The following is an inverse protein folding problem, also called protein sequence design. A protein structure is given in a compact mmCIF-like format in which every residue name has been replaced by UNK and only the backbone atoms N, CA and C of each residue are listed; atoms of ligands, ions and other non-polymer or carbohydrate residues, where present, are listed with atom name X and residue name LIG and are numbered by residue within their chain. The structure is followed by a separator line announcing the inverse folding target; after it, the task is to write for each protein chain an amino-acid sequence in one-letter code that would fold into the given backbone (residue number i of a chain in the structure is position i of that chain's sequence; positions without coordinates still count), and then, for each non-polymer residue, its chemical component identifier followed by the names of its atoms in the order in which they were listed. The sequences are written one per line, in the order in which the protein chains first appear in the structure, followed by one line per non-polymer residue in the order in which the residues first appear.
data_IF_653886039550
#
_entry.id   IF_653886039550
#
_cell.length_a   1.000
_cell.length_b   1.000
_cell.length_c   1.000
_cell.angle_alpha   90.00
_cell.angle_beta   90.00
_cell.angle_gamma   90.00
#
_symmetry.space_group_name_H-M   'P 1'
#
loop_
_entity.id
_entity.type
_entity.pdbx_description
1 polymer ?
#
# COMPACT_ATOMS: atom_id res chain seq x y z
N UNK A 1 15.81 17.41 6.09
CA UNK A 1 16.56 16.44 5.55
C UNK A 1 15.68 15.01 6.03
N UNK A 2 15.24 14.77 5.00
CA UNK A 2 14.29 13.47 5.49
C UNK A 2 15.32 12.23 5.58
N UNK A 3 14.85 11.01 6.92
CA UNK A 3 15.97 10.55 7.36
C UNK A 3 15.59 8.91 6.60
N UNK A 4 14.88 9.20 5.49
CA UNK A 4 14.14 7.65 4.95
C UNK A 4 12.62 7.36 5.60
N UNK A 5 12.49 8.77 6.31
CA UNK A 5 11.12 7.94 7.02
C UNK A 5 10.51 8.46 6.16
N UNK A 6 9.68 7.51 5.96
CA UNK A 6 7.98 7.98 5.06
C UNK A 6 6.85 7.89 6.25
N UNK A 7 6.06 8.47 5.89
CA UNK A 7 4.48 8.30 6.33
C UNK A 7 3.07 7.33 5.05
N UNK A 8 3.04 6.56 6.27
CA UNK A 8 2.04 5.35 5.33
C UNK A 8 1.08 6.40 4.92
N UNK A 9 0.58 6.25 4.27
CA UNK A 9 -0.51 6.72 2.97
C UNK A 9 -1.97 6.04 3.48
N UNK A 10 -2.31 4.92 4.63
CA UNK A 10 -3.29 4.49 5.12
C UNK A 10 -3.64 4.44 6.44
N UNK A 11 -2.34 4.25 7.37
CA UNK A 11 -2.77 4.57 8.41
C UNK A 11 -2.26 5.55 9.28
N UNK A 12 -1.40 5.96 8.42
CA UNK A 12 -0.51 7.93 9.05
C UNK A 12 0.79 7.44 9.90
N UNK A 13 1.08 6.31 9.48
CA UNK A 13 2.26 5.67 10.75
C UNK A 13 3.29 5.97 10.00
N UNK A 14 4.66 6.54 10.66
CA UNK A 14 5.55 6.42 10.44
C UNK A 14 6.59 5.14 10.41
N UNK A 15 7.23 5.26 8.80
CA UNK A 15 7.87 3.80 8.73
C UNK A 15 9.14 4.09 7.93
N UNK A 16 10.36 3.48 7.82
CA UNK A 16 11.57 3.23 7.25
C UNK A 16 11.43 2.64 5.90
N UNK A 17 12.28 3.02 5.25
CA UNK A 17 12.63 2.18 3.95
C UNK A 17 11.49 2.77 2.75
N UNK A 18 11.66 1.93 1.52
CA UNK A 18 11.12 2.17 0.68
C UNK A 18 10.01 2.45 0.64
N UNK A 19 8.95 1.51 1.82
CA UNK A 19 7.38 1.32 1.62
C UNK A 19 7.30 0.57 0.49
N UNK A 20 5.58 0.44 0.46
CA UNK A 20 4.86 -0.38 -0.34
C UNK A 20 4.04 0.57 -1.21
N UNK A 21 4.03 -0.12 -2.51
CA UNK A 21 2.79 0.27 -3.47
C UNK A 21 1.25 0.23 -2.98
N UNK A 22 0.86 0.87 -2.87
CA UNK A 22 -0.97 1.13 -1.66
C UNK A 22 -1.91 0.41 -2.86
N UNK A 23 -1.58 0.42 -4.49
CA UNK A 23 -2.21 0.42 -5.27
C UNK A 23 -3.00 -0.78 -5.11
N UNK A 24 -4.25 -1.15 -5.76
CA UNK A 24 -5.52 -0.57 -5.79
C UNK A 24 -6.32 0.28 -4.82
N UNK A 25 -5.45 -0.08 -3.19
CA UNK A 25 -6.32 0.73 -2.30
C UNK A 25 -6.19 2.47 -2.23
N UNK A 26 -4.78 2.65 -2.67
CA UNK A 26 -4.46 4.09 -2.96
C UNK A 26 -4.30 4.21 -4.20
N UNK A 27 -4.42 4.92 -5.29
CA UNK A 27 -4.22 5.16 -6.51
C UNK A 27 -3.31 5.82 -6.56
N UNK A 28 -2.34 6.39 -6.30
CA UNK A 28 -1.19 7.66 -6.54
C UNK A 28 0.25 6.95 -6.42
N UNK A 29 0.88 7.18 -6.79
CA UNK A 29 1.98 6.71 -7.91
C UNK A 29 3.55 7.04 -6.62
N UNK A 30 3.01 8.13 -6.14
CA UNK A 30 4.02 9.08 -5.04
C UNK A 30 3.88 8.16 -3.45
N UNK A 31 3.06 7.67 -3.61
CA UNK A 31 2.31 7.29 -2.33
C UNK A 31 2.68 5.81 -1.60
N UNK A 32 2.94 5.75 -0.52
CA UNK A 32 3.76 4.58 0.18
C UNK A 32 2.85 4.19 1.49
N UNK A 33 2.78 3.32 1.61
CA UNK A 33 2.38 2.17 2.98
C UNK A 33 3.36 1.78 3.55
N UNK A 34 2.76 1.16 4.54
CA UNK A 34 3.70 0.59 5.87
C UNK A 34 3.53 -0.92 5.73
N UNK A 35 4.19 -1.61 5.79
CA UNK A 35 4.36 -3.55 5.85
C UNK A 35 3.19 -3.75 6.07
N UNK A 36 2.78 -3.74 7.31
CA UNK A 36 1.37 -4.05 8.23
C UNK A 36 0.12 -3.84 7.32
N UNK A 37 -0.08 -2.60 6.58
CA UNK A 37 -0.82 -1.87 6.17
C UNK A 37 -0.71 -3.04 4.32
N UNK A 38 0.34 -3.03 3.91
CA UNK A 38 0.81 -3.56 2.58
C UNK A 38 0.08 -5.16 3.00
N UNK A 39 0.17 -5.85 3.68
CA UNK A 39 -0.13 -6.99 4.01
C UNK A 39 -1.85 -7.15 4.75
N UNK A 40 -1.98 -6.07 5.64
CA UNK A 40 -3.68 -6.09 5.45
C UNK A 40 -4.88 -5.74 4.57
N UNK A 41 -4.34 -5.06 4.16
CA UNK A 41 -5.52 -4.29 2.87
C UNK A 41 -4.78 -4.01 1.42
N UNK A 42 -3.57 -3.77 1.41
CA UNK A 42 -3.21 -3.78 0.06
C UNK A 42 -3.60 -5.11 -0.74
N UNK A 43 -2.62 -6.23 0.20
CA UNK A 43 -2.81 -7.74 -0.80
C UNK A 43 -4.12 -8.40 -0.80
N UNK A 44 -4.85 -8.06 0.01
CA UNK A 44 -6.27 -8.88 0.18
C UNK A 44 -7.11 -7.98 -0.91
N UNK A 45 -6.62 -6.18 -1.76
CA UNK A 45 -7.40 -5.76 -2.30
C UNK A 45 -7.27 -6.26 -3.45
N UNK A 46 -5.63 -6.76 -3.75
CA UNK A 46 -5.11 -7.31 -5.03
C UNK A 46 -5.64 -7.91 -5.41
N UNK A 47 -6.12 -8.95 -4.75
CA UNK A 47 -6.11 -10.44 -4.74
C UNK A 47 -7.98 -10.13 -5.23
N UNK A 48 -8.98 -9.45 -4.53
CA UNK A 48 -10.02 -9.21 -4.89
C UNK A 48 -10.05 -8.91 -5.93
N UNK A 49 -9.40 -7.61 -7.01
CA UNK A 49 -9.03 -6.95 -7.90
C UNK A 49 -9.05 -8.22 -8.96
N UNK A 50 -7.95 -9.12 -8.98
CA UNK A 50 -8.00 -10.41 -9.71
C UNK A 50 -9.21 -11.48 -10.16
N UNK A 51 -9.29 -11.41 -8.71
CA UNK A 51 -10.36 -12.21 -8.58
C UNK A 51 -12.01 -11.62 -9.48
N UNK A 52 -11.96 -10.53 -9.28
CA UNK A 52 -13.03 -9.79 -10.06
C UNK A 52 -13.02 -9.89 -11.52
N UNK A 53 -11.48 -9.63 -12.28
CA UNK A 53 -11.15 -9.93 -13.37
C UNK A 53 -11.46 -11.65 -14.10
N UNK A 54 -10.82 -12.20 -13.79
CA UNK A 54 -10.96 -13.69 -13.50
C UNK A 54 -12.51 -14.32 -13.62
N UNK A 55 -13.12 -13.93 -12.98
CA UNK A 55 -14.81 -14.44 -12.39
C UNK A 55 -15.67 -14.05 -13.77
N UNK A 56 -15.23 -12.77 -14.08
CA UNK A 56 -15.70 -12.97 -15.64
C UNK A 56 -15.96 -13.74 -16.84
#
# INVERSE_FOLDING_TARGET
MDNGVKICCICGKEFEGWGNNPYPVVKDEDARCCDDCNVMYVIPARIEALAERDGK
#
